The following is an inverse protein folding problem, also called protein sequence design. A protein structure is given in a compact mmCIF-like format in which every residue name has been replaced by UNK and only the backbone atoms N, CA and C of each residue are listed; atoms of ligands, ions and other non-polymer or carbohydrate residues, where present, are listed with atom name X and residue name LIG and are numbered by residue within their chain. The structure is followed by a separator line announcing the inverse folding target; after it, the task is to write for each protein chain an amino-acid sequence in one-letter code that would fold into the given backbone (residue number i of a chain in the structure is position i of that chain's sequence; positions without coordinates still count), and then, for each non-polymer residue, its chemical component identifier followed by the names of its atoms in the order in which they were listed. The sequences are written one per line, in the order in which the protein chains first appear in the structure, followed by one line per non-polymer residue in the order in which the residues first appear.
data_IF_359928278306
#
_entry.id   IF_359928278306
#
_cell.length_a   1.000
_cell.length_b   1.000
_cell.length_c   1.000
_cell.angle_alpha   90.00
_cell.angle_beta   90.00
_cell.angle_gamma   90.00
#
_symmetry.space_group_name_H-M   'P 1'
#
loop_
_entity.id
_entity.type
_entity.pdbx_description
1 polymer ?
#
# COMPACT_ATOMS: atom_id res chain seq x y z
N UNK A 1 -24.57 18.78 -27.23
CA UNK A 1 -23.31 17.87 -27.12
C UNK A 1 -23.38 17.10 -25.77
N UNK A 2 -24.04 15.95 -26.38
CA UNK A 2 -24.56 15.11 -24.83
C UNK A 2 -23.95 14.81 -23.97
N UNK A 3 -24.01 14.82 -22.79
CA UNK A 3 -22.72 14.05 -21.77
C UNK A 3 -23.03 12.74 -21.68
N UNK A 4 -22.80 11.95 -22.60
CA UNK A 4 -22.35 10.62 -22.23
C UNK A 4 -20.57 10.65 -20.92
N UNK A 5 -21.02 11.20 -20.14
CA UNK A 5 -20.54 9.90 -19.09
C UNK A 5 -20.08 8.39 -18.49
N UNK A 6 -19.50 7.99 -19.75
CA UNK A 6 -19.36 6.90 -19.67
C UNK A 6 -17.87 6.38 -19.08
N UNK A 7 -18.10 6.52 -17.28
CA UNK A 7 -17.49 5.68 -16.44
C UNK A 7 -16.85 4.24 -16.79
N UNK A 8 -16.25 3.91 -18.07
CA UNK A 8 -16.55 2.53 -18.05
C UNK A 8 -15.75 1.94 -16.94
N UNK A 9 -15.80 0.51 -16.88
CA UNK A 9 -15.68 0.08 -15.23
C UNK A 9 -14.04 -0.06 -15.50
N UNK A 10 -13.03 0.24 -17.09
CA UNK A 10 -11.76 0.47 -16.56
C UNK A 10 -11.41 1.87 -16.03
N UNK A 11 -12.37 2.63 -16.23
CA UNK A 11 -11.91 4.27 -15.60
C UNK A 11 -12.20 3.98 -14.33
N UNK A 12 -13.05 3.45 -13.70
CA UNK A 12 -13.27 2.99 -12.56
C UNK A 12 -12.41 2.22 -11.54
N UNK A 13 -12.15 1.36 -12.42
CA UNK A 13 -10.83 0.54 -11.90
C UNK A 13 -9.44 1.24 -11.36
N UNK A 14 -9.36 2.00 -12.74
CA UNK A 14 -7.96 2.88 -12.50
C UNK A 14 -8.25 3.98 -11.39
N UNK A 15 -9.39 4.39 -11.54
CA UNK A 15 -9.44 5.42 -10.42
C UNK A 15 -9.28 5.51 -9.36
N UNK A 16 -9.96 3.89 -8.66
CA UNK A 16 -10.01 3.30 -7.74
C UNK A 16 -8.48 2.76 -7.17
N UNK A 17 -7.45 2.49 -8.29
CA UNK A 17 -6.45 2.04 -8.11
C UNK A 17 -5.19 2.93 -7.87
N UNK A 18 -5.84 4.37 -8.37
CA UNK A 18 -4.82 5.36 -8.34
C UNK A 18 -4.92 6.07 -6.52
N UNK A 19 -6.81 6.08 -6.51
CA UNK A 19 -6.48 6.70 -5.10
C UNK A 19 -5.77 5.65 -3.81
N UNK A 20 -5.88 3.98 -4.06
CA UNK A 20 -5.28 3.29 -3.00
C UNK A 20 -3.88 3.42 -2.83
N UNK A 21 -3.54 3.22 -4.29
CA UNK A 21 -2.08 3.33 -4.41
C UNK A 21 -1.07 5.09 -3.99
N UNK A 22 -2.03 6.16 -4.00
CA UNK A 22 -2.05 7.20 -3.34
C UNK A 22 -1.73 7.05 -2.04
N UNK A 23 -2.74 7.17 -1.20
CA UNK A 23 -3.59 6.57 0.10
C UNK A 23 -2.17 5.84 0.69
N UNK A 24 -1.68 5.00 0.14
CA UNK A 24 -1.07 3.73 0.64
C UNK A 24 0.30 4.62 0.82
N UNK A 25 0.86 5.32 -0.27
CA UNK A 25 2.20 6.23 -0.82
C UNK A 25 2.46 6.88 0.29
N UNK A 26 1.46 7.34 0.52
CA UNK A 26 1.37 8.67 2.26
C UNK A 26 1.44 8.08 3.03
N UNK A 27 0.86 6.91 3.47
CA UNK A 27 1.12 5.82 4.29
C UNK A 27 2.25 5.64 5.20
N UNK A 28 2.98 5.44 3.86
CA UNK A 28 4.14 4.68 4.03
C UNK A 28 5.04 5.96 4.22
N UNK A 29 5.54 6.98 3.77
CA UNK A 29 6.12 8.49 4.00
C UNK A 29 5.62 8.55 5.16
N UNK A 30 4.59 9.11 5.63
CA UNK A 30 4.29 8.93 6.99
C UNK A 30 4.97 8.21 7.80
N UNK A 31 4.97 6.76 7.97
CA UNK A 31 5.92 5.68 9.11
C UNK A 31 7.03 6.13 8.36
N UNK A 32 7.66 6.49 7.66
CA UNK A 32 9.51 6.64 7.34
C UNK A 32 10.21 7.66 8.30
N UNK A 33 9.01 8.72 8.13
CA UNK A 33 9.36 9.60 8.99
C UNK A 33 9.51 9.64 10.87
N UNK A 34 8.82 8.27 11.33
CA UNK A 34 8.25 8.12 12.60
C UNK A 34 9.24 6.64 13.10
N UNK A 35 10.01 6.19 11.95
CA UNK A 35 10.45 4.90 12.40
C UNK A 35 10.80 4.24 13.48
N UNK A 36 11.32 5.17 14.56
CA UNK A 36 11.73 4.45 15.64
C UNK A 36 10.79 4.38 16.89
N UNK A 37 9.76 5.22 16.57
CA UNK A 37 8.28 4.97 17.43
C UNK A 37 7.53 3.51 16.80
N UNK A 38 7.29 3.23 15.97
CA UNK A 38 6.63 1.98 15.39
C UNK A 38 7.24 0.69 15.97
N UNK A 39 6.69 0.17 16.25
CA UNK A 39 6.62 -1.46 16.49
C UNK A 39 6.55 -2.37 15.69
N UNK A 40 7.21 -3.67 16.49
CA UNK A 40 7.78 -4.49 15.55
C UNK A 40 6.42 -4.90 14.44
N UNK A 41 4.96 -5.23 15.26
CA UNK A 41 4.14 -5.37 14.27
C UNK A 41 3.74 -4.27 13.45
N UNK A 42 3.68 -3.41 13.51
CA UNK A 42 3.78 -2.00 12.85
C UNK A 42 4.23 -1.60 11.33
N UNK A 43 5.91 -2.32 11.86
CA UNK A 43 6.45 -2.63 10.63
C UNK A 43 6.51 -3.54 9.91
N UNK A 44 5.92 -4.62 10.65
CA UNK A 44 6.06 -5.92 9.73
C UNK A 44 4.17 -5.52 8.77
N UNK A 45 3.42 -5.36 9.19
CA UNK A 45 2.27 -4.62 8.41
C UNK A 45 2.52 -3.65 7.08
N UNK A 46 3.15 -2.69 7.76
CA UNK A 46 3.86 -1.86 6.40
C UNK A 46 4.69 -2.63 5.64
N UNK A 47 5.26 -3.55 5.60
CA UNK A 47 6.18 -3.84 4.94
C UNK A 47 4.88 -5.14 4.11
N UNK A 48 4.19 -5.77 4.53
CA UNK A 48 3.04 -6.58 4.11
C UNK A 48 2.53 -5.43 3.32
N UNK A 49 2.11 -4.53 3.65
CA UNK A 49 1.27 -3.61 2.56
C UNK A 49 1.68 -3.30 1.45
N UNK A 50 2.62 -3.25 1.49
CA UNK A 50 3.71 -2.78 0.34
C UNK A 50 3.92 -3.65 -0.73
N UNK A 51 4.23 -4.93 -0.40
CA UNK A 51 4.32 -6.19 -0.75
C UNK A 51 2.90 -6.91 -1.81
N UNK A 52 1.62 -6.42 -0.79
CA UNK A 52 0.28 -6.56 -0.96
C UNK A 52 -0.05 -5.27 -2.67
N UNK A 53 1.14 -4.16 -2.45
CA UNK A 53 0.61 -2.90 -3.89
C UNK A 53 1.21 -3.58 -4.76
N UNK A 54 2.75 -3.90 -5.08
CA UNK A 54 3.75 -4.64 -5.92
C UNK A 54 2.25 -4.63 -7.80
N UNK A 55 1.14 -5.53 -7.42
CA UNK A 55 0.53 -6.28 -8.28
C UNK A 55 -0.33 -5.03 -8.85
N UNK A 56 -0.30 -3.79 -8.27
CA UNK A 56 -1.63 -2.86 -8.63
C UNK A 56 -0.30 -1.55 -8.64
N UNK A 57 0.76 -1.27 -8.90
CA UNK A 57 1.87 -0.65 -8.67
C UNK A 57 2.58 -0.98 -9.94
N UNK A 58 2.08 0.27 -11.36
CA UNK A 58 2.69 0.51 -12.12
C UNK A 58 3.94 1.09 -12.56
N UNK A 59 4.84 1.03 -13.13
CA UNK A 59 6.16 1.09 -13.86
C UNK A 59 7.76 1.77 -12.55
N UNK A 60 7.71 2.73 -11.92
CA UNK A 60 8.90 2.97 -11.01
C UNK A 60 7.99 2.67 -9.44
N UNK A 61 6.84 2.58 -9.42
CA UNK A 61 6.44 2.46 -7.71
C UNK A 61 6.18 0.98 -7.62
N UNK A 62 6.09 0.23 -9.02
CA UNK A 62 5.97 -1.40 -8.69
C UNK A 62 7.07 -1.72 -8.44
N UNK A 63 8.38 -1.00 -9.03
CA UNK A 63 10.05 -1.21 -8.69
C UNK A 63 10.28 -0.89 -7.15
N UNK A 64 9.57 -0.15 -6.29
CA UNK A 64 9.60 0.43 -5.11
C UNK A 64 9.04 -0.12 -4.35
N UNK A 65 7.95 -0.42 -4.60
CA UNK A 65 7.06 -1.92 -3.61
C UNK A 65 7.90 -3.12 -2.94
N UNK A 66 8.74 -3.80 -3.89
CA UNK A 66 9.68 -4.75 -2.87
C UNK A 66 10.45 -4.13 -2.26
N UNK A 67 11.26 -2.69 -2.59
CA UNK A 67 12.58 -2.51 -2.12
C UNK A 67 11.92 -2.08 -0.10
N UNK A 68 10.71 -1.36 -0.66
CA UNK A 68 10.46 -0.80 0.46
C UNK A 68 9.54 -2.09 1.51
N UNK A 69 9.35 -3.05 1.05
CA UNK A 69 8.58 -4.33 1.81
C UNK A 69 9.92 -4.91 2.81
N UNK A 70 10.80 -5.10 1.89
CA UNK A 70 12.22 -6.29 2.21
C UNK A 70 12.40 -4.84 3.70
N UNK A 71 12.57 -3.81 3.82
CA UNK A 71 13.01 -2.82 4.80
C UNK A 71 12.54 -2.98 5.40
N UNK A 72 10.87 -2.72 5.18
CA UNK A 72 10.32 -2.91 6.54
C UNK A 72 10.24 -4.32 7.32
N UNK A 73 10.53 -4.88 6.40
CA UNK A 73 10.27 -6.56 6.79
C UNK A 73 11.33 -6.89 7.70
N UNK A 74 12.77 -6.34 7.39
CA UNK A 74 14.09 -6.56 8.06
C UNK A 74 14.02 -5.37 9.28
N UNK A 75 13.76 -4.12 9.69
CA UNK A 75 13.19 -3.64 10.34
C UNK A 75 12.51 -4.26 11.62
N UNK A 76 11.60 -4.85 11.28
CA UNK A 76 10.34 -5.72 12.05
C UNK A 76 11.33 -7.04 12.45
N UNK A 77 12.46 -7.58 12.30
CA UNK A 77 13.29 -8.54 12.44
C UNK A 77 12.17 -10.20 11.83
N UNK A 78 11.69 -9.55 10.76
CA UNK A 78 11.01 -10.58 9.77
C UNK A 78 12.03 -11.13 8.88
N UNK A 79 11.34 -12.89 8.37
CA UNK A 79 12.00 -12.76 6.97
C UNK A 79 11.23 -12.24 5.92
N UNK A 80 11.99 -12.18 4.72
CA UNK A 80 11.47 -11.80 3.53
C UNK A 80 9.93 -12.34 3.27
N UNK A 81 8.88 -12.41 2.95
CA UNK A 81 7.46 -12.92 2.91
C UNK A 81 7.17 -12.67 1.14
N UNK A 82 6.46 -13.91 0.95
CA UNK A 82 6.01 -13.94 -0.33
C UNK A 82 5.01 -12.82 -0.69
N UNK A 83 5.23 -11.93 -2.59
CA UNK A 83 4.56 -11.22 -2.31
C UNK A 83 2.85 -11.43 -3.31
N UNK A 84 1.75 -11.56 -2.18
CA UNK A 84 0.44 -11.74 -2.95
C UNK A 84 0.06 -11.61 -3.13
N UNK A 85 -0.95 -10.94 -4.05
CA UNK A 85 -1.99 -10.48 -4.61
C UNK A 85 -3.40 -10.26 -3.74
N UNK A 86 -3.62 -9.12 -3.69
CA UNK A 86 -4.97 -8.98 -3.30
C UNK A 86 -5.79 -8.17 -3.56
N UNK A 87 -7.16 -7.89 -3.77
CA UNK A 87 -7.94 -7.21 -4.10
C UNK A 87 -7.90 -5.76 -3.94
N UNK A 88 -7.86 -4.90 -4.70
CA UNK A 88 -7.98 -3.04 -4.32
C UNK A 88 -8.95 -2.77 -3.26
N UNK A 89 -10.28 -3.62 -2.74
CA UNK A 89 -11.19 -3.14 -1.98
C UNK A 89 -11.40 -3.60 -0.94
N UNK A 90 -9.74 -4.55 -0.77
CA UNK A 90 -9.21 -5.68 0.28
C UNK A 90 -8.69 -4.51 1.11
N UNK A 91 -7.74 -3.66 0.05
CA UNK A 91 -6.31 -2.87 0.41
C UNK A 91 -6.64 -1.84 1.21
N UNK A 92 -7.79 -1.27 0.82
CA UNK A 92 -8.68 -0.15 1.17
C UNK A 92 -8.66 -0.37 2.59
N UNK A 93 -9.57 -1.36 3.03
CA UNK A 93 -9.96 -1.59 4.07
C UNK A 93 -8.39 -1.76 4.80
N UNK A 94 -7.66 -2.48 4.34
CA UNK A 94 -6.42 -2.60 5.60
C UNK A 94 -5.45 -1.66 5.74
N UNK A 95 -5.10 -0.44 4.78
CA UNK A 95 -5.07 0.75 4.42
C UNK A 95 -5.40 1.84 6.01
N UNK A 96 -6.86 1.26 6.02
CA UNK A 96 -7.62 2.14 6.96
C UNK A 96 -7.31 1.60 8.52
N UNK A 97 -7.19 0.22 8.30
CA UNK A 97 -6.38 -0.26 10.09
C UNK A 97 -5.35 -0.16 10.11
N UNK A 98 -4.42 -0.08 9.21
CA UNK A 98 -2.96 0.15 9.57
C UNK A 98 -2.75 1.41 10.07
N UNK A 99 -3.79 2.78 9.30
CA UNK A 99 -3.48 3.98 9.59
C UNK A 99 -4.37 3.99 11.08
N UNK A 100 -5.51 3.62 11.52
CA UNK A 100 -5.69 3.38 12.81
C UNK A 100 -4.68 2.64 13.68
N UNK A 101 -3.76 1.80 13.85
CA UNK A 101 -2.85 1.17 14.35
C UNK A 101 -1.56 2.05 14.63
N UNK A 102 -1.19 2.86 13.26
CA UNK A 102 -0.18 3.47 13.51
C UNK A 102 -0.42 4.58 14.02
N UNK A 103 -1.80 5.55 14.84
CA UNK A 103 -2.18 6.69 15.42
C UNK A 103 -2.17 6.31 16.88
N UNK A 104 -2.42 4.35 17.43
CA UNK A 104 -2.20 4.42 18.79
C UNK A 104 -0.31 3.93 19.53
#
# INVERSE_FOLDING_TARGET
MGVHRISSEAAKYYALREKILGSAIYLLGEASLKLEQLEREQLELLGDLSAKLLPHSPGYAGKLMPVIARLFWRLAGVPEKEFKFVELSQLETEIEEIRKKLKS
#
